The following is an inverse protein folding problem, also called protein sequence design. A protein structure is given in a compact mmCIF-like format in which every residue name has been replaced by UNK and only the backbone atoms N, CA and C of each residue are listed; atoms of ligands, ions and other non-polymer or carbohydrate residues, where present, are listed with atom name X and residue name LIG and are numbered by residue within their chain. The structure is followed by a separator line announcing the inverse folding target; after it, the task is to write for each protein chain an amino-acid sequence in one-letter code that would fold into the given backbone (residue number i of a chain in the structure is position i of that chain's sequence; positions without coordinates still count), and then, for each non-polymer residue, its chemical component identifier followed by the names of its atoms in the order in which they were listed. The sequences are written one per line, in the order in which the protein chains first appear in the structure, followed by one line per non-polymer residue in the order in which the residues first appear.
data_IF_056604086476
#
_entry.id   IF_056604086476
#
_cell.length_a   1.000
_cell.length_b   1.000
_cell.length_c   1.000
_cell.angle_alpha   90.00
_cell.angle_beta   90.00
_cell.angle_gamma   90.00
#
_symmetry.space_group_name_H-M   'P 1'
#
loop_
_entity.id
_entity.type
_entity.pdbx_description
1 polymer ?
#
# COMPACT_ATOMS: atom_id res chain seq x y z
N UNK A 1 -36.15 6.09 30.72
CA UNK A 1 -35.53 7.00 30.39
C UNK A 1 -34.39 5.63 29.25
N UNK A 2 -35.29 5.17 28.73
CA UNK A 2 -34.53 4.09 27.52
C UNK A 2 -33.88 4.86 26.77
N UNK A 3 -32.72 4.91 25.78
CA UNK A 3 -32.29 4.87 24.80
C UNK A 3 -30.49 5.65 24.49
N UNK A 4 -29.95 5.23 25.29
CA UNK A 4 -28.70 5.21 24.83
C UNK A 4 -27.60 3.38 24.36
N UNK A 5 -28.33 2.28 24.51
CA UNK A 5 -27.99 1.41 23.76
C UNK A 5 -28.49 0.72 22.32
N UNK A 6 -27.76 1.02 21.51
CA UNK A 6 -27.83 -0.24 19.93
C UNK A 6 -27.30 0.94 18.95
N UNK A 7 -26.41 1.66 18.98
CA UNK A 7 -25.49 2.20 17.74
C UNK A 7 -24.32 1.85 17.46
N UNK A 8 -23.83 0.62 18.03
CA UNK A 8 -22.89 -0.46 17.45
C UNK A 8 -23.14 -1.29 16.51
N UNK A 9 -24.35 -0.79 15.56
CA UNK A 9 -24.93 -1.70 14.37
C UNK A 9 -23.49 -1.44 13.38
N UNK A 10 -23.01 -2.83 13.49
CA UNK A 10 -21.85 -3.44 12.12
C UNK A 10 -21.11 -2.46 11.55
N UNK A 11 -19.89 -1.99 12.05
CA UNK A 11 -19.13 -1.16 11.36
C UNK A 11 -18.21 -2.85 10.76
N UNK A 12 -18.57 -2.89 9.56
CA UNK A 12 -17.63 -4.11 8.66
C UNK A 12 -16.24 -3.64 9.30
N UNK A 13 -15.72 -4.70 10.13
CA UNK A 13 -14.20 -4.39 10.12
C UNK A 13 -13.37 -5.01 8.78
N UNK A 14 -13.95 -3.78 8.22
CA UNK A 14 -12.86 -4.34 6.64
C UNK A 14 -11.43 -4.81 6.86
N UNK A 15 -11.03 -5.82 6.06
CA UNK A 15 -9.75 -6.03 5.90
C UNK A 15 -9.09 -5.24 5.32
N UNK A 16 -7.59 -5.19 6.18
CA UNK A 16 -6.48 -4.35 5.88
C UNK A 16 -6.22 -4.82 3.88
N UNK A 17 -6.02 -6.06 3.93
CA UNK A 17 -6.12 -6.92 2.76
C UNK A 17 -6.85 -6.34 1.85
N UNK A 18 -8.06 -6.45 2.23
CA UNK A 18 -9.07 -6.37 1.51
C UNK A 18 -9.42 -5.21 0.63
N UNK A 19 -9.11 -3.99 1.30
CA UNK A 19 -8.74 -2.72 1.26
C UNK A 19 -7.80 -2.32 0.43
N UNK A 20 -6.35 -2.98 0.37
CA UNK A 20 -5.09 -2.91 -0.77
C UNK A 20 -6.01 -3.67 -1.59
N UNK A 21 -6.35 -4.72 -2.00
CA UNK A 21 -6.40 -5.79 -2.82
C UNK A 21 -7.43 -4.49 -4.02
N UNK A 22 -8.63 -3.66 -2.46
CA UNK A 22 -9.10 -2.81 -3.92
C UNK A 22 -8.49 -2.06 -4.21
N UNK A 23 -7.73 -1.41 -3.62
CA UNK A 23 -7.03 -0.22 -4.11
C UNK A 23 -5.98 -0.77 -5.23
N UNK A 24 -5.55 -1.28 -5.39
CA UNK A 24 -4.35 -2.23 -6.25
C UNK A 24 -5.00 -2.39 -7.42
N UNK A 25 -6.36 -2.66 -7.36
CA UNK A 25 -7.28 -2.94 -8.79
C UNK A 25 -7.80 -1.61 -9.38
N UNK A 26 -8.04 -0.86 -8.65
CA UNK A 26 -8.40 0.34 -8.79
C UNK A 26 -6.78 1.42 -9.86
N UNK A 27 -6.16 1.46 -8.96
CA UNK A 27 -4.50 1.75 -9.40
C UNK A 27 -4.14 0.94 -10.69
N UNK A 28 -4.50 -0.41 -10.67
CA UNK A 28 -4.20 -0.86 -12.47
C UNK A 28 -5.26 -0.51 -13.59
N UNK A 29 -6.69 -0.25 -13.48
CA UNK A 29 -7.59 -0.05 -14.13
C UNK A 29 -7.20 1.50 -14.57
N UNK A 30 -6.68 2.50 -13.36
CA UNK A 30 -6.35 3.98 -13.81
C UNK A 30 -4.86 3.86 -14.55
N UNK A 31 -4.11 3.24 -14.22
CA UNK A 31 -2.91 3.28 -15.16
C UNK A 31 -3.05 2.72 -16.56
N UNK A 32 -4.18 2.03 -16.84
CA UNK A 32 -4.52 1.16 -17.96
C UNK A 32 -4.74 2.29 -19.01
N UNK A 33 -5.76 3.17 -18.50
CA UNK A 33 -7.39 4.35 -19.15
C UNK A 33 -5.97 5.60 -19.26
N UNK A 34 -4.80 5.90 -18.76
CA UNK A 34 -4.07 7.02 -18.70
C UNK A 34 -2.61 6.87 -18.51
N UNK A 35 -2.55 6.71 -19.84
CA UNK A 35 -0.73 6.44 -20.34
C UNK A 35 0.31 7.09 -19.65
N UNK A 36 -0.23 8.86 -19.40
CA UNK A 36 0.63 9.77 -19.38
C UNK A 36 1.28 9.92 -17.51
N UNK A 37 -0.18 8.87 -16.84
CA UNK A 37 0.05 9.13 -15.29
C UNK A 37 0.30 7.61 -15.00
N UNK A 38 0.33 6.44 -15.54
CA UNK A 38 0.81 4.98 -15.26
C UNK A 38 1.84 4.68 -14.81
N UNK A 39 2.92 5.21 -14.60
CA UNK A 39 4.62 5.66 -14.02
C UNK A 39 4.32 5.50 -12.72
N UNK A 40 3.38 7.25 -12.57
CA UNK A 40 2.85 7.27 -11.11
C UNK A 40 1.92 6.88 -10.03
N UNK A 41 1.15 6.09 -11.17
CA UNK A 41 -0.35 5.43 -10.15
C UNK A 41 1.06 4.09 -9.98
N UNK A 42 1.38 3.22 -10.70
CA UNK A 42 2.41 2.38 -10.41
C UNK A 42 2.92 2.38 -9.40
N UNK A 43 4.15 3.40 -9.39
CA UNK A 43 4.62 4.24 -7.70
C UNK A 43 4.12 4.09 -6.94
N UNK A 44 2.88 4.69 -6.83
CA UNK A 44 2.63 5.01 -5.85
C UNK A 44 2.08 3.64 -4.98
N UNK A 45 1.06 2.83 -5.59
CA UNK A 45 0.77 1.61 -5.45
C UNK A 45 1.77 0.49 -4.95
N UNK A 46 2.82 0.64 -5.48
CA UNK A 46 4.29 -0.12 -4.89
C UNK A 46 4.60 0.10 -3.76
N UNK A 47 4.46 1.70 -3.09
CA UNK A 47 4.53 1.80 -1.76
C UNK A 47 3.87 1.94 -0.84
N UNK A 48 1.91 1.56 -1.11
CA UNK A 48 1.26 0.90 -0.56
C UNK A 48 1.46 0.14 0.09
N UNK A 49 1.47 -0.85 -1.16
CA UNK A 49 2.07 -2.66 -0.92
C UNK A 49 3.09 -2.47 0.00
N UNK A 50 4.42 -1.73 -0.74
CA UNK A 50 5.51 -2.22 0.64
C UNK A 50 5.12 -1.89 2.18
N UNK A 51 4.71 -0.58 2.01
CA UNK A 51 4.16 -0.19 3.74
C UNK A 51 3.42 -1.59 4.28
N UNK A 52 2.49 -1.97 3.50
CA UNK A 52 1.19 -3.11 3.96
C UNK A 52 2.25 -4.36 4.32
N UNK A 53 3.09 -4.70 3.54
CA UNK A 53 4.05 -6.22 3.53
C UNK A 53 4.85 -5.88 4.68
N UNK A 54 5.50 -4.86 5.13
CA UNK A 54 6.39 -4.12 5.58
C UNK A 54 5.84 -4.83 7.35
N UNK A 55 4.88 -3.64 7.52
CA UNK A 55 3.55 -3.98 8.77
C UNK A 55 3.62 -5.46 8.66
N UNK A 56 3.74 -6.55 7.81
CA UNK A 56 3.44 -8.10 8.36
C UNK A 56 5.17 -8.53 8.10
N UNK A 57 5.57 -8.00 7.60
CA UNK A 57 7.05 -8.58 7.45
C UNK A 57 8.34 -7.39 7.81
N UNK A 58 8.62 -7.51 9.13
CA UNK A 58 9.25 -6.39 9.51
C UNK A 58 11.14 -6.68 8.99
N UNK A 59 11.22 -8.03 9.04
CA UNK A 59 12.49 -8.54 8.38
C UNK A 59 12.28 -8.84 6.80
N UNK A 60 13.07 -8.20 6.30
CA UNK A 60 13.00 -8.23 4.20
C UNK A 60 13.33 -9.63 3.93
N UNK A 61 14.26 -10.49 4.79
CA UNK A 61 14.76 -11.72 4.14
C UNK A 61 13.59 -12.36 4.76
N UNK A 62 12.60 -12.31 5.17
CA UNK A 62 11.45 -12.76 5.68
C UNK A 62 10.03 -12.86 4.29
N UNK A 63 10.31 -11.48 3.97
CA UNK A 63 9.13 -11.50 2.92
C UNK A 63 9.88 -11.60 1.50
N UNK A 64 11.51 -11.57 1.55
CA UNK A 64 11.93 -12.08 0.20
C UNK A 64 11.91 -13.48 -0.08
N UNK A 65 12.24 -14.15 0.90
CA UNK A 65 11.95 -15.80 1.13
C UNK A 65 10.79 -16.27 0.62
N UNK A 66 9.54 -15.50 1.04
CA UNK A 66 8.27 -16.03 0.69
C UNK A 66 7.54 -15.32 -0.49
N UNK A 67 7.95 -14.52 -0.65
CA UNK A 67 7.36 -13.67 -1.89
C UNK A 67 8.26 -13.47 -3.30
N UNK A 68 9.60 -13.67 -3.42
CA UNK A 68 10.47 -13.40 -4.45
C UNK A 68 11.34 -14.54 -4.29
N UNK A 69 10.66 -15.51 -4.88
CA UNK A 69 11.30 -17.08 -4.80
C UNK A 69 12.28 -17.27 -5.86
N UNK A 70 12.37 -16.35 -6.76
CA UNK A 70 13.04 -16.33 -8.05
C UNK A 70 13.94 -14.81 -8.05
N UNK A 71 15.51 -15.08 -7.26
CA UNK A 71 15.40 -14.08 -7.34
C UNK A 71 16.50 -13.72 -9.13
N UNK A 72 15.98 -13.71 -9.67
CA UNK A 72 15.86 -13.26 -11.16
C UNK A 72 15.89 -11.78 -11.65
N UNK A 73 15.03 -10.93 -10.78
CA UNK A 73 15.24 -9.33 -10.63
C UNK A 73 15.92 -8.95 -9.77
N UNK A 74 17.19 -8.49 -10.22
CA UNK A 74 18.29 -7.88 -9.60
C UNK A 74 17.90 -6.72 -9.05
N UNK A 75 17.25 -5.66 -9.93
CA UNK A 75 16.38 -4.65 -9.58
C UNK A 75 15.27 -4.82 -8.45
N UNK A 76 14.15 -5.09 -8.91
CA UNK A 76 13.33 -5.62 -8.23
C UNK A 76 14.20 -5.60 -6.45
N UNK A 77 15.03 -6.85 -6.37
CA UNK A 77 15.48 -7.31 -4.96
C UNK A 77 16.24 -5.71 -4.37
N UNK A 78 16.79 -5.36 -5.24
CA UNK A 78 17.55 -3.92 -4.43
C UNK A 78 16.40 -2.92 -3.94
N UNK A 79 15.46 -2.24 -5.33
CA UNK A 79 14.67 -1.50 -4.68
C UNK A 79 13.87 -1.90 -3.18
N UNK A 80 13.21 -3.70 -3.31
CA UNK A 80 12.84 -3.85 -1.86
C UNK A 80 13.43 -3.56 -0.58
N UNK A 81 14.55 -4.32 -0.99
CA UNK A 81 16.12 -3.80 0.59
C UNK A 81 16.18 -2.28 0.97
N UNK A 82 16.32 -1.17 -0.30
CA UNK A 82 16.36 -0.10 -0.08
C UNK A 82 15.18 0.58 0.42
N UNK A 83 13.80 0.13 -0.02
CA UNK A 83 12.81 0.43 0.77
C UNK A 83 12.04 0.11 1.97
N UNK A 84 12.88 -1.45 2.48
CA UNK A 84 12.85 -1.89 3.80
C UNK A 84 13.53 -0.94 4.67
N UNK A 85 14.75 -0.34 4.27
CA UNK A 85 15.18 -0.34 4.95
C UNK A 85 15.33 1.58 5.09
N UNK A 86 14.59 2.18 4.39
CA UNK A 86 13.40 3.70 4.75
C UNK A 86 12.24 3.33 5.67
N UNK A 87 11.72 2.65 5.53
CA UNK A 87 10.55 2.19 6.18
C UNK A 87 10.96 2.10 7.77
N UNK A 88 11.91 1.34 7.88
CA UNK A 88 12.58 1.21 9.38
C UNK A 88 13.12 1.89 10.18
N UNK A 89 13.22 3.34 9.18
CA UNK A 89 13.50 4.71 9.87
C UNK A 89 12.40 5.58 10.37
N UNK A 90 10.90 5.28 9.91
CA UNK A 90 10.37 5.54 9.93
C UNK A 90 9.18 4.90 11.21
N UNK A 91 8.45 5.92 11.90
CA UNK A 91 7.84 5.57 13.01
C UNK A 91 6.36 5.50 12.31
N UNK A 92 5.60 4.56 12.98
CA UNK A 92 4.09 4.21 12.60
C UNK A 92 3.23 5.53 12.43
N UNK A 93 3.44 6.60 12.68
CA UNK A 93 2.28 7.83 12.00
C UNK A 93 2.78 8.16 10.03
N UNK A 94 4.44 8.33 10.72
CA UNK A 94 4.69 8.34 9.36
C UNK A 94 4.90 7.85 8.43
N UNK A 95 4.75 6.31 8.72
CA UNK A 95 4.24 5.16 7.96
C UNK A 95 2.68 5.38 7.60
N UNK A 96 1.79 6.01 8.05
CA UNK A 96 0.15 5.84 8.19
C UNK A 96 -0.01 7.24 6.96
N UNK A 97 0.87 8.59 7.59
CA UNK A 97 0.98 9.40 6.22
C UNK A 97 1.78 9.44 4.89
N UNK A 98 2.63 8.73 4.88
CA UNK A 98 3.34 8.43 3.57
C UNK A 98 1.93 7.36 2.75
N UNK A 99 1.29 6.27 3.67
CA UNK A 99 0.14 6.05 2.82
C UNK A 99 -0.85 6.79 2.45
N UNK A 100 -1.60 7.90 2.69
CA UNK A 100 -2.46 8.38 2.85
C UNK A 100 -1.94 9.86 1.50
N UNK A 101 -0.75 9.86 1.66
CA UNK A 101 -0.06 11.19 0.65
C UNK A 101 0.10 10.18 -0.85
N UNK A 102 0.43 8.59 -0.72
CA UNK A 102 0.30 7.98 -1.82
C UNK A 102 -0.96 7.90 -2.37
N UNK A 103 -1.99 7.84 -1.87
CA UNK A 103 -3.11 7.40 -2.08
C UNK A 103 -3.69 8.59 -2.78
N UNK A 104 -3.68 10.06 -2.00
CA UNK A 104 -3.80 11.19 -2.73
C UNK A 104 -3.19 11.63 -3.86
N UNK A 105 -2.00 11.08 -4.21
CA UNK A 105 -1.21 11.29 -5.62
C UNK A 105 -1.94 10.22 -6.81
N UNK A 106 -2.61 9.20 -6.29
CA UNK A 106 -3.48 8.64 -7.32
C UNK A 106 -4.78 9.38 -7.50
N UNK A 107 -5.21 9.89 -6.48
CA UNK A 107 -7.07 10.65 -6.58
C UNK A 107 -7.10 11.71 -7.25
N UNK A 108 -5.88 12.55 -6.72
CA UNK A 108 -6.02 14.52 -6.89
C UNK A 108 -5.37 13.50 -9.16
N UNK A 109 -5.14 12.67 -9.57
CA UNK A 109 -4.51 12.46 -11.03
C UNK A 109 -5.81 12.67 -12.03
N UNK A 110 -6.79 13.33 -11.45
CA UNK A 110 -7.68 14.02 -12.32
C UNK A 110 -7.92 15.44 -12.61
N UNK A 111 -7.34 15.86 -12.27
CA UNK A 111 -7.30 17.42 -12.24
C UNK A 111 -6.11 18.22 -13.11
N UNK A 112 -5.55 17.43 -13.73
CA UNK A 112 -4.48 17.77 -15.07
C UNK A 112 -4.87 17.12 -16.88
#
# INVERSE_FOLDING_TARGET
MEKEQSLQKNTLEIDSLELLIRFLIKCKSDAQKNESKSKTITSCSDIVAAVYYYRKYPNVNDFIQKYMKKKEDYFQLQWTRATWATLSKMSEPELSDLVMYQIQLVDNSQED
#
